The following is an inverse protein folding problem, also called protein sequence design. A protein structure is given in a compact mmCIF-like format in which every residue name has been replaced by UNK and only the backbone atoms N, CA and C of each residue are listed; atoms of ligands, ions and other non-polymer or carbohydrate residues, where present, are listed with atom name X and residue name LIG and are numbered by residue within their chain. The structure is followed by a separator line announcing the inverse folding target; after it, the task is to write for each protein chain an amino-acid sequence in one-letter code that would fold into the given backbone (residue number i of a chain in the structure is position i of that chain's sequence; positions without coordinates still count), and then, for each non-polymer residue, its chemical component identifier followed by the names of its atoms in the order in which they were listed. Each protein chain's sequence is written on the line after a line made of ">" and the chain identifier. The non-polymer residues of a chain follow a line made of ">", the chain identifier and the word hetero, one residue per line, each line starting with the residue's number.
data_IF_860287172319
#
_entry.id   IF_860287172319
#
_cell.length_a   1.000
_cell.length_b   1.000
_cell.length_c   1.000
_cell.angle_alpha   90.00
_cell.angle_beta   90.00
_cell.angle_gamma   90.00
#
_symmetry.space_group_name_H-M   'P 1'
#
loop_
_entity.id
_entity.type
_entity.pdbx_description
1 polymer ?
#
# COMPACT_ATOMS: atom_id res chain seq x y z
N UNK A 1 7.30 5.40 -43.42
CA UNK A 1 6.12 4.91 -42.24
C UNK A 1 5.30 5.84 -41.39
N UNK A 2 4.55 6.60 -41.41
CA UNK A 2 3.87 7.80 -40.70
C UNK A 2 3.84 7.27 -39.14
N UNK A 3 4.68 6.95 -38.15
CA UNK A 3 4.67 6.61 -36.63
C UNK A 3 3.34 7.07 -36.33
N UNK A 4 1.87 6.65 -36.14
CA UNK A 4 0.85 7.05 -35.57
C UNK A 4 1.15 7.27 -33.85
N UNK A 5 0.60 8.44 -34.14
CA UNK A 5 1.08 9.28 -32.37
C UNK A 5 0.34 8.18 -31.53
N UNK A 6 1.13 8.14 -30.26
CA UNK A 6 0.25 6.79 -29.51
C UNK A 6 -0.44 8.05 -28.97
N UNK A 7 -0.89 7.29 -27.63
CA UNK A 7 -1.53 8.13 -26.59
C UNK A 7 -0.42 7.75 -25.08
N UNK A 8 -0.49 8.38 -24.46
CA UNK A 8 -0.07 7.99 -23.07
C UNK A 8 0.09 6.59 -22.56
N UNK A 9 -1.50 6.19 -22.21
CA UNK A 9 -1.52 4.60 -21.96
C UNK A 9 -1.34 3.58 -23.14
N UNK A 10 -1.28 3.71 -24.45
CA UNK A 10 -0.73 3.00 -25.27
C UNK A 10 0.93 2.78 -25.28
N UNK A 11 1.70 3.78 -25.00
CA UNK A 11 3.00 4.26 -24.62
C UNK A 11 3.32 2.97 -23.57
N UNK A 12 2.56 3.51 -22.15
CA UNK A 12 2.51 2.70 -20.99
C UNK A 12 2.32 1.25 -21.27
N UNK A 13 1.35 0.93 -21.80
CA UNK A 13 0.70 -0.63 -21.90
C UNK A 13 2.18 -1.45 -23.07
N UNK A 14 2.75 -1.01 -23.61
CA UNK A 14 3.59 -1.89 -24.41
C UNK A 14 4.75 -2.11 -23.37
N UNK A 15 5.04 -1.87 -22.69
CA UNK A 15 6.02 -2.39 -21.49
C UNK A 15 5.72 -2.73 -20.42
N UNK A 16 4.21 -2.87 -20.28
CA UNK A 16 3.32 -3.13 -18.85
C UNK A 16 2.79 -4.43 -19.17
N UNK A 17 2.90 -5.50 -18.42
CA UNK A 17 1.70 -6.39 -18.20
C UNK A 17 0.53 -5.97 -17.39
N UNK A 18 -0.94 -5.59 -17.58
CA UNK A 18 -1.71 -5.38 -16.49
C UNK A 18 -2.96 -6.52 -16.25
N UNK A 19 -3.07 -7.18 -14.72
CA UNK A 19 -3.73 -8.32 -14.43
C UNK A 19 -4.81 -7.59 -13.55
N UNK A 20 -5.89 -8.32 -13.95
CA UNK A 20 -7.26 -7.64 -13.55
C UNK A 20 -7.60 -9.00 -12.75
N UNK A 21 -7.65 -8.58 -11.27
CA UNK A 21 -8.16 -9.46 -10.12
C UNK A 21 -9.58 -9.05 -9.35
N UNK A 22 -10.72 -8.97 -9.52
CA UNK A 22 -11.34 -8.42 -8.51
C UNK A 22 -11.21 -7.09 -8.96
N UNK A 23 -11.60 -6.56 -7.26
CA UNK A 23 -11.14 -5.16 -6.99
C UNK A 23 -9.57 -4.45 -7.02
N UNK A 24 -8.46 -5.17 -7.67
CA UNK A 24 -7.40 -5.03 -7.80
C UNK A 24 -6.91 -4.76 -8.97
N UNK A 25 -5.99 -4.12 -9.53
CA UNK A 25 -4.73 -4.44 -11.18
C UNK A 25 -3.85 -4.61 -10.51
N UNK A 26 -3.02 -5.83 -11.29
CA UNK A 26 -1.78 -5.66 -11.00
C UNK A 26 -0.79 -5.34 -12.04
N UNK A 27 0.12 -4.09 -12.17
CA UNK A 27 1.05 -3.85 -13.11
C UNK A 27 2.18 -4.38 -12.79
N UNK A 28 2.79 -4.73 -13.87
CA UNK A 28 4.25 -5.35 -14.16
C UNK A 28 4.96 -4.95 -15.26
N UNK A 29 5.94 -3.58 -14.84
CA UNK A 29 6.32 -3.10 -15.86
C UNK A 29 7.66 -3.47 -16.14
N UNK A 30 9.03 -3.80 -17.16
CA UNK A 30 9.36 -4.19 -17.55
C UNK A 30 10.63 -3.56 -17.74
N UNK A 31 11.55 -3.54 -16.88
CA UNK A 31 12.55 -2.80 -16.17
C UNK A 31 12.00 -2.22 -14.94
N UNK A 32 10.74 -2.34 -14.65
CA UNK A 32 10.71 -1.15 -13.18
C UNK A 32 9.41 -1.70 -12.28
N UNK A 33 9.44 -3.23 -12.02
CA UNK A 33 9.05 -4.30 -10.86
C UNK A 33 7.97 -4.08 -11.46
N UNK A 34 6.91 -4.66 -9.66
CA UNK A 34 5.44 -4.99 -9.83
C UNK A 34 4.61 -4.17 -9.04
N UNK A 35 3.59 -3.61 -9.14
CA UNK A 35 2.51 -2.82 -8.32
C UNK A 35 0.99 -3.36 -8.27
N UNK A 36 0.39 -2.86 -7.33
CA UNK A 36 -1.20 -3.70 -7.07
C UNK A 36 -1.70 -2.21 -7.02
N UNK A 37 -2.57 -1.51 -7.66
CA UNK A 37 -3.78 -0.75 -7.34
C UNK A 37 -5.00 -1.14 -7.72
N UNK A 38 -6.02 0.26 -6.69
CA UNK A 38 -7.29 -0.20 -6.87
C UNK A 38 -7.66 -0.29 -8.08
N UNK A 39 -8.83 -1.01 -8.80
CA UNK A 39 -9.32 -1.11 -9.87
C UNK A 39 -10.24 0.13 -10.65
N UNK A 40 -10.31 0.85 -9.27
CA UNK A 40 -11.42 2.35 -9.63
C UNK A 40 -10.53 3.00 -10.21
N UNK A 41 -9.37 3.54 -9.48
CA UNK A 41 -7.95 4.20 -9.54
C UNK A 41 -7.68 3.79 -10.78
N UNK A 42 -7.13 2.44 -11.63
CA UNK A 42 -6.91 1.95 -12.24
C UNK A 42 -7.42 2.53 -13.43
N UNK A 43 -9.23 2.08 -13.23
CA UNK A 43 -9.74 2.22 -14.63
C UNK A 43 -10.20 4.13 -14.81
N UNK A 44 -9.88 5.29 -14.26
CA UNK A 44 -9.51 6.38 -13.56
C UNK A 44 -8.45 7.04 -14.57
N UNK A 45 -7.37 6.26 -14.03
CA UNK A 45 -6.01 6.90 -14.50
C UNK A 45 -5.74 6.01 -16.24
N UNK A 46 -6.42 5.14 -16.36
CA UNK A 46 -6.20 4.63 -17.62
C UNK A 46 -7.42 5.63 -18.66
N UNK A 47 -8.55 5.77 -18.27
CA UNK A 47 -9.37 7.02 -18.87
C UNK A 47 -8.51 8.23 -19.15
N UNK A 48 -7.99 8.56 -18.33
CA UNK A 48 -7.46 10.34 -18.14
C UNK A 48 -6.03 9.56 -19.36
N UNK A 49 -5.22 8.83 -19.26
CA UNK A 49 -3.96 8.50 -19.86
C UNK A 49 -4.70 8.47 -21.64
N UNK A 50 -5.40 7.59 -22.01
CA UNK A 50 -6.22 7.43 -23.04
C UNK A 50 -6.34 8.61 -23.42
N UNK A 51 -6.71 9.71 -23.15
CA UNK A 51 -7.05 10.86 -23.73
C UNK A 51 -6.03 11.89 -24.11
N UNK A 52 -4.89 11.49 -23.33
CA UNK A 52 -3.37 12.08 -23.52
C UNK A 52 -2.64 11.65 -24.39
N UNK A 53 -1.64 12.35 -25.05
CA UNK A 53 -0.40 11.94 -26.58
C UNK A 53 0.89 11.73 -25.59
N UNK A 54 1.26 10.99 -25.90
CA UNK A 54 2.64 10.28 -25.43
C UNK A 54 3.90 11.37 -25.52
N UNK A 55 4.47 11.32 -24.48
CA UNK A 55 5.82 12.40 -25.01
C UNK A 55 6.93 12.05 -25.84
N UNK A 56 6.63 10.75 -26.10
CA UNK A 56 8.03 10.21 -26.49
C UNK A 56 8.72 9.29 -25.69
N UNK A 57 9.25 10.07 -24.25
CA UNK A 57 9.43 9.70 -23.34
C UNK A 57 9.19 8.47 -22.37
N UNK A 58 9.47 7.24 -22.52
CA UNK A 58 8.94 6.36 -21.66
C UNK A 58 9.27 5.99 -20.10
N UNK A 59 10.26 6.63 -19.61
CA UNK A 59 10.14 7.10 -17.96
C UNK A 59 9.43 8.25 -17.67
N UNK A 60 9.49 9.29 -18.38
CA UNK A 60 8.37 10.66 -18.09
C UNK A 60 6.94 9.85 -18.05
N UNK A 61 6.41 9.68 -19.61
CA UNK A 61 5.55 8.95 -19.34
C UNK A 61 5.04 7.69 -18.51
N UNK A 62 5.75 7.09 -18.38
CA UNK A 62 5.70 6.15 -16.70
C UNK A 62 5.38 6.79 -15.58
N UNK A 63 6.09 7.67 -15.28
CA UNK A 63 6.15 8.85 -14.57
C UNK A 63 4.56 9.60 -14.17
N UNK A 64 4.44 10.12 -15.01
CA UNK A 64 2.81 10.27 -15.18
C UNK A 64 1.49 9.93 -14.97
N UNK A 65 1.77 8.65 -15.42
CA UNK A 65 0.68 7.72 -15.33
C UNK A 65 0.45 7.44 -13.41
N UNK A 66 1.71 7.06 -13.10
CA UNK A 66 1.81 6.29 -11.62
C UNK A 66 1.57 7.78 -10.81
N UNK A 67 1.06 8.91 -11.27
CA UNK A 67 1.31 9.92 -10.52
C UNK A 67 -0.46 9.86 -10.22
N UNK A 68 -1.48 9.26 -11.40
CA UNK A 68 -2.61 9.39 -10.99
C UNK A 68 -3.15 8.66 -9.95
N UNK A 69 -1.99 7.64 -9.19
CA UNK A 69 -2.57 6.58 -8.43
C UNK A 69 -2.21 7.27 -7.13
N UNK A 70 -3.40 7.05 -6.13
CA UNK A 70 -3.25 7.88 -4.65
C UNK A 70 -2.90 6.66 -4.12
N UNK A 71 -3.22 5.28 -4.21
CA UNK A 71 -2.91 4.32 -3.20
C UNK A 71 -2.52 3.15 -4.04
N UNK A 72 -0.70 2.48 -3.85
CA UNK A 72 -0.75 2.01 -4.77
C UNK A 72 0.47 1.08 -3.78
N UNK A 73 0.85 -0.29 -3.84
CA UNK A 73 1.53 -1.18 -3.46
C UNK A 73 2.32 -2.05 -3.92
N UNK A 74 3.62 -1.82 -4.01
CA UNK A 74 4.86 -2.05 -4.59
C UNK A 74 5.78 -3.06 -4.09
N UNK A 75 6.26 -4.30 -5.20
CA UNK A 75 7.19 -5.37 -4.64
C UNK A 75 8.55 -3.89 -4.39
N UNK A 76 9.18 -4.95 -3.34
CA UNK A 76 11.01 -4.76 -3.59
C UNK A 76 11.90 -4.71 -4.59
N UNK A 77 12.47 -3.38 -4.81
CA UNK A 77 12.62 -3.22 -5.77
C UNK A 77 12.59 -2.72 -7.12
N UNK A 78 11.06 -2.55 -7.06
CA UNK A 78 9.98 -1.61 -8.18
C UNK A 78 10.84 -0.04 -8.03
N UNK A 79 10.52 0.45 -9.15
CA UNK A 79 11.11 1.70 -9.52
C UNK A 79 10.24 2.71 -8.71
N UNK A 80 9.36 2.53 -8.14
CA UNK A 80 8.93 3.62 -7.16
C UNK A 80 8.02 2.73 -6.12
N UNK A 81 7.94 3.47 -4.79
CA UNK A 81 7.52 3.08 -3.26
C UNK A 81 5.74 2.88 -3.41
N UNK A 82 5.83 2.66 -2.09
CA UNK A 82 4.04 1.74 -1.47
C UNK A 82 3.98 3.66 -1.28
N UNK A 83 2.70 3.87 -1.97
CA UNK A 83 1.55 5.04 -1.74
C UNK A 83 0.27 5.07 -1.20
N UNK A 84 0.24 5.76 0.18
CA UNK A 84 -1.28 5.80 0.99
C UNK A 84 -1.11 5.93 2.19
N UNK A 85 -2.24 6.02 2.79
CA UNK A 85 -2.08 6.64 4.16
C UNK A 85 -2.47 4.89 4.79
N UNK A 86 -2.38 4.82 6.01
CA UNK A 86 -1.84 3.55 6.86
C UNK A 86 -3.79 2.71 6.54
N UNK A 87 -4.77 3.73 6.63
CA UNK A 87 -6.23 3.36 6.38
C UNK A 87 -6.49 2.22 5.00
N UNK A 88 -5.47 3.59 4.26
CA UNK A 88 -5.71 3.08 2.69
C UNK A 88 -5.19 1.89 2.61
N UNK A 89 -3.97 1.64 3.26
CA UNK A 89 -3.06 0.21 2.60
C UNK A 89 -3.85 -0.71 3.55
N UNK A 90 -4.37 -0.40 4.42
CA UNK A 90 -5.02 -1.78 5.45
C UNK A 90 -5.84 -2.25 4.21
N UNK A 91 -7.53 -1.44 3.90
CA UNK A 91 -8.16 -1.95 2.82
C UNK A 91 -7.25 -2.18 1.49
N UNK A 92 -6.17 -1.94 1.14
CA UNK A 92 -5.90 -2.21 0.22
C UNK A 92 -4.99 -3.75 0.72
N UNK A 93 -4.55 -3.91 1.46
CA UNK A 93 -3.98 -5.16 2.04
C UNK A 93 -5.30 -6.10 2.24
N UNK A 94 -6.44 -5.92 2.57
CA UNK A 94 -7.49 -6.72 2.60
C UNK A 94 -7.97 -7.33 1.50
N UNK A 95 -7.98 -6.44 -0.07
CA UNK A 95 -8.41 -6.84 -1.45
C UNK A 95 -7.32 -8.06 -1.84
N UNK A 96 -5.80 -7.72 -1.50
CA UNK A 96 -4.93 -8.38 -2.32
C UNK A 96 -4.73 -9.49 -1.26
N UNK A 97 -5.29 -9.80 0.20
CA UNK A 97 -5.25 -10.95 0.20
C UNK A 97 -6.30 -11.75 0.27
N UNK A 98 -8.06 -11.23 -0.38
CA UNK A 98 -8.98 -11.78 -0.87
C UNK A 98 -9.03 -12.25 -2.48
N UNK A 99 -7.89 -11.32 -3.18
CA UNK A 99 -7.25 -11.64 -4.27
C UNK A 99 -6.65 -13.16 -4.13
N UNK A 100 -5.82 -13.54 -3.01
CA UNK A 100 -4.97 -14.25 -3.37
C UNK A 100 -3.19 -14.35 -3.55
N UNK A 101 -3.40 -12.79 -2.76
CA UNK A 101 -1.69 -12.47 -2.79
C UNK A 101 -1.23 -12.95 -1.42
N UNK A 102 -0.08 -13.27 -1.40
CA UNK A 102 0.66 -13.36 -0.27
C UNK A 102 1.60 -11.68 0.14
N UNK A 103 0.61 -11.51 1.07
CA UNK A 103 1.45 -9.99 1.50
C UNK A 103 2.95 -9.79 1.91
N UNK A 104 3.72 -10.64 2.19
CA UNK A 104 4.95 -10.95 2.70
C UNK A 104 5.92 -10.33 1.60
N UNK A 105 5.65 -10.92 0.62
CA UNK A 105 6.29 -9.91 -0.79
C UNK A 105 6.25 -8.74 -1.37
N UNK A 106 5.34 -8.20 -0.55
CA UNK A 106 4.94 -6.62 -0.98
C UNK A 106 5.30 -5.83 0.16
N UNK A 107 5.91 -4.56 -0.51
CA UNK A 107 6.06 -3.53 0.52
C UNK A 107 5.61 -2.44 1.34
N UNK A 108 4.70 -3.62 2.10
CA UNK A 108 3.21 -3.19 3.37
C UNK A 108 4.50 -3.20 4.55
N UNK A 109 3.58 -1.80 5.51
CA UNK A 109 3.90 -2.05 6.96
C UNK A 109 3.97 -3.38 8.04
N UNK A 110 4.56 -3.70 8.46
CA UNK A 110 4.77 -4.78 8.71
C UNK A 110 3.51 -5.41 9.66
N UNK A 111 2.67 -4.36 10.35
CA UNK A 111 1.15 -4.44 11.24
C UNK A 111 0.30 -4.61 10.19
N UNK A 112 0.71 -4.93 8.34
CA UNK A 112 -0.36 -5.44 7.65
C UNK A 112 0.04 -6.70 7.17
N UNK A 113 0.94 -7.16 7.43
CA UNK A 113 1.80 -8.47 6.90
C UNK A 113 1.39 -9.72 7.43
N UNK A 114 1.07 -9.84 8.96
CA UNK A 114 0.92 -10.40 10.47
C UNK A 114 -0.49 -11.17 9.54
N UNK A 115 -0.97 -12.53 9.97
CA UNK A 115 -2.55 -13.35 9.31
C UNK A 115 -3.53 -12.98 9.80
N UNK A 116 -3.47 -11.95 10.73
CA UNK A 116 -4.71 -11.07 10.96
C UNK A 116 -4.70 -10.24 10.84
N UNK A 117 -4.73 -9.61 9.49
CA UNK A 117 -4.99 -8.03 9.35
C UNK A 117 -5.67 -7.38 10.82
N UNK A 118 -5.08 -6.29 11.40
CA UNK A 118 -5.90 -5.34 12.30
C UNK A 118 -5.83 -3.80 11.82
N UNK A 119 -6.99 -4.05 11.84
CA UNK A 119 -7.47 -2.77 11.36
C UNK A 119 -6.55 -1.40 12.50
N UNK A 120 -6.05 0.02 11.55
CA UNK A 120 -4.96 0.39 12.24
C UNK A 120 -5.71 1.40 13.00
N UNK A 121 -6.82 2.08 13.34
CA UNK A 121 -7.37 2.39 14.23
C UNK A 121 -7.67 1.80 15.72
N UNK A 122 -7.80 0.26 15.63
CA UNK A 122 -7.61 -1.01 16.73
C UNK A 122 -6.29 -0.75 17.39
N UNK A 123 -5.14 -0.58 16.75
CA UNK A 123 -3.42 -0.22 17.09
C UNK A 123 -3.39 0.83 17.80
N UNK A 124 -3.99 2.14 17.32
CA UNK A 124 -4.04 3.40 17.29
C UNK A 124 -5.00 3.57 18.84
N UNK A 125 -5.91 3.05 18.81
CA UNK A 125 -7.11 3.05 19.94
C UNK A 125 -6.13 2.25 21.44
N UNK A 126 -4.91 1.46 21.21
CA UNK A 126 -4.40 1.35 22.63
C UNK A 126 -3.75 2.07 23.20
N UNK A 127 -4.34 3.06 24.12
CA UNK A 127 -3.70 4.19 24.98
C UNK A 127 -2.55 2.75 25.87
N UNK A 128 -1.14 3.63 26.13
CA UNK A 128 -0.75 2.86 27.36
C UNK A 128 -0.99 2.64 28.66
N UNK A 129 -1.27 1.80 28.66
CA UNK A 129 -1.92 1.11 29.76
C UNK A 129 -1.46 -0.37 30.10
N UNK A 130 -0.37 -0.92 30.15
CA UNK A 130 0.39 -1.52 31.05
C UNK A 130 1.97 -1.05 30.87
N UNK A 131 1.86 0.07 31.77
CA UNK A 131 3.10 0.60 32.72
C UNK A 131 2.41 0.68 34.18
N UNK A 132 1.88 0.10 35.11
CA UNK A 132 1.53 -0.41 35.91
C UNK A 132 2.79 -1.26 36.65
N UNK A 133 3.72 -0.84 37.22
CA UNK A 133 4.68 -0.97 38.53
C UNK A 133 3.85 -2.11 39.29
N UNK A 134 3.74 -3.08 39.60
CA UNK A 134 2.36 -3.71 40.44
C UNK A 134 3.64 -2.95 42.57
N UNK A 135 2.94 -2.22 42.80
CA UNK A 135 3.16 -1.69 43.85
C UNK A 135 3.06 -2.53 44.90
N UNK A 136 4.19 -3.22 45.20
CA UNK A 136 3.87 -4.10 46.59
C UNK A 136 3.37 -3.39 47.66
N UNK A 137 1.85 -4.33 48.30
CA UNK A 137 1.35 -3.62 49.69
C UNK A 137 1.71 -4.67 50.98
N UNK A 138 2.71 -4.88 50.77
CA UNK A 138 3.47 -5.49 52.07
C UNK A 138 4.23 -5.12 52.64
N UNK A 139 3.89 -4.01 53.39
CA UNK A 139 4.68 -3.58 54.55
C UNK A 139 3.11 -3.03 55.85
N UNK A 140 3.10 -3.96 56.92
CA UNK A 140 1.94 -4.25 57.46
C UNK A 140 2.46 -3.03 58.63
N UNK A 141 1.44 -2.57 59.72
CA UNK A 141 1.76 -1.41 60.40
C UNK A 141 1.84 -1.89 62.15
N UNK A 142 2.63 -1.31 62.57
CA UNK A 142 2.57 -1.74 64.07
C UNK A 142 3.20 -0.63 64.81
N UNK A 143 2.06 0.23 65.53
CA UNK A 143 2.75 0.95 66.78
C UNK A 143 1.64 0.50 67.46
N UNK A 144 1.73 0.19 69.00
CA UNK A 144 2.12 0.95 69.80
C UNK A 144 2.94 0.46 70.99
N UNK A 145 3.41 1.01 71.94
CA UNK A 145 3.58 1.40 73.40
C UNK A 145 4.80 1.96 74.07
N UNK A 146 4.30 2.42 75.27
CA UNK A 146 4.99 3.52 76.25
C UNK A 146 5.72 2.32 76.98
N UNK A 147 6.85 3.35 77.60
CA UNK A 147 7.63 3.15 78.84
C UNK A 147 8.56 4.16 79.45
#
# INVERSE_FOLDING_TARGET
>A
MSTKQKTLFEAFAQRARIAKQGEIAMIVIDGGGAMIVAMDEFITAQKWAQSRVSSGNVVSDRGRILEQFQVMVTRPGSFTGTKGNDRQLYKMAKKMRAAGHDLGEWQLPPELKVNKLVDPDEIKAKPKADAEIPADPDAAPEAPGKE
#
